data_IF_091032678873
#
_entry.id   IF_091032678873
#
_cell.length_a   1.000
_cell.length_b   1.000
_cell.length_c   1.000
_cell.angle_alpha   90.00
_cell.angle_beta   90.00
_cell.angle_gamma   90.00
#
_symmetry.space_group_name_H-M   'P 1'
#
loop_
_entity.id
_entity.type
_entity.pdbx_description
1 polymer ?
#
# COMPACT_ATOMS: atom_id res chain seq x y z
N UNK A 1 9.84 -6.18 -7.00
CA UNK A 1 8.73 -6.40 -6.40
C UNK A 1 8.40 -7.25 -5.82
N UNK A 2 7.64 -6.86 -4.51
CA UNK A 2 7.21 -8.43 -3.76
C UNK A 2 5.35 -7.78 -2.92
N UNK A 3 5.13 -8.64 -1.78
CA UNK A 3 3.89 -8.15 -0.97
C UNK A 3 2.83 -8.56 -1.80
N UNK A 4 1.88 -7.34 -2.37
CA UNK A 4 0.58 -8.06 -2.90
C UNK A 4 0.98 -8.57 -4.29
N UNK A 5 1.97 -8.73 -4.93
CA UNK A 5 2.31 -9.62 -5.82
C UNK A 5 1.89 -11.22 -5.98
N UNK A 6 2.09 -11.56 -4.62
CA UNK A 6 2.06 -12.73 -4.34
C UNK A 6 1.00 -13.11 -3.52
N UNK A 7 0.40 -11.75 -2.81
CA UNK A 7 -1.38 -11.90 -2.07
C UNK A 7 -0.52 -13.34 -0.74
N UNK A 8 0.68 -12.81 0.33
CA UNK A 8 0.76 -13.75 1.29
C UNK A 8 1.86 -15.00 0.63
N UNK A 9 1.72 -15.41 -0.63
CA UNK A 9 2.71 -16.52 -0.95
C UNK A 9 3.89 -15.91 -0.71
N UNK A 10 5.49 -15.96 -0.84
CA UNK A 10 6.54 -15.33 -0.86
C UNK A 10 6.94 -15.68 -2.27
N UNK A 11 6.70 -14.71 -2.73
CA UNK A 11 7.08 -14.15 -4.21
C UNK A 11 7.59 -12.37 -4.38
N UNK A 12 8.97 -12.52 -4.86
CA UNK A 12 9.59 -11.35 -5.34
C UNK A 12 10.44 -11.54 -6.76
N UNK A 13 10.33 -10.11 -7.62
CA UNK A 13 10.76 -10.41 -9.07
C UNK A 13 11.70 -9.00 -8.80
N UNK A 14 12.76 -8.91 -10.00
CA UNK A 14 13.36 -7.90 -10.16
C UNK A 14 13.01 -8.30 -11.83
N UNK A 15 12.67 -6.22 -12.35
CA UNK A 15 12.43 -6.66 -13.59
C UNK A 15 13.40 -5.24 -13.86
N UNK A 16 13.74 -5.80 -15.03
CA UNK A 16 15.19 -5.15 -15.67
C UNK A 16 15.45 -4.98 -17.23
N UNK A 17 16.29 -4.36 -18.35
CA UNK A 17 16.34 -4.34 -19.15
C UNK A 17 17.12 -5.88 -19.41
N UNK A 18 16.81 -6.40 -20.78
CA UNK A 18 17.80 -7.42 -21.41
C UNK A 18 19.37 -7.05 -21.05
N UNK A 19 19.93 -6.14 -21.24
CA UNK A 19 21.20 -5.66 -21.14
C UNK A 19 21.92 -5.63 -19.80
N UNK A 20 20.89 -5.27 -18.74
CA UNK A 20 21.03 -5.32 -17.48
C UNK A 20 21.25 -6.51 -16.92
N UNK A 21 20.03 -7.47 -17.50
CA UNK A 21 19.91 -9.15 -16.54
C UNK A 21 21.12 -10.04 -17.47
N UNK A 22 21.77 -9.58 -18.47
CA UNK A 22 23.42 -10.57 -19.16
C UNK A 22 24.17 -10.57 -18.07
N UNK A 23 24.25 -9.40 -17.09
CA UNK A 23 25.08 -9.91 -16.56
C UNK A 23 24.90 -10.93 -14.80
N UNK A 24 23.94 -11.21 -15.10
CA UNK A 24 22.77 -12.38 -14.60
C UNK A 24 23.33 -13.91 -15.48
N UNK A 25 23.31 -14.16 -16.08
CA UNK A 25 23.41 -15.27 -16.79
C UNK A 25 24.62 -15.37 -16.75
N UNK A 26 26.13 -14.08 -17.28
CA UNK A 26 27.12 -14.52 -17.11
C UNK A 26 27.93 -14.98 -15.91
N UNK A 27 27.21 -14.46 -14.77
CA UNK A 27 27.61 -15.13 -13.39
C UNK A 27 26.76 -16.81 -13.27
N UNK A 28 26.31 -17.27 -14.27
CA UNK A 28 25.45 -18.31 -13.72
C UNK A 28 24.48 -18.17 -12.80
N UNK A 29 23.74 -17.18 -12.64
CA UNK A 29 22.64 -16.76 -11.10
C UNK A 29 21.89 -17.88 -11.12
N UNK A 30 21.58 -18.52 -9.94
CA UNK A 30 19.97 -19.07 -9.77
C UNK A 30 19.59 -19.25 -8.17
N UNK A 31 17.97 -19.76 -8.34
CA UNK A 31 17.63 -19.02 -7.32
C UNK A 31 16.75 -20.41 -7.02
N UNK A 32 16.64 -21.47 -5.88
CA UNK A 32 17.04 -22.43 -5.47
C UNK A 32 14.94 -22.87 -5.69
N UNK A 33 14.33 -21.63 -5.02
CA UNK A 33 12.77 -21.27 -5.12
C UNK A 33 12.25 -20.14 -5.99
N UNK A 34 13.29 -19.75 -6.80
CA UNK A 34 12.97 -18.90 -8.28
C UNK A 34 11.84 -19.76 -8.84
N UNK A 35 11.04 -18.67 -9.45
CA UNK A 35 10.12 -19.04 -10.26
C UNK A 35 9.80 -20.40 -10.40
N UNK A 36 9.22 -21.22 -9.05
CA UNK A 36 9.07 -22.47 -8.97
C UNK A 36 7.26 -22.23 -9.06
N UNK A 37 7.00 -23.10 -9.98
CA UNK A 37 5.51 -23.61 -10.68
C UNK A 37 3.95 -22.53 -9.30
N UNK A 38 4.35 -23.06 -8.05
CA UNK A 38 2.97 -22.95 -7.06
C UNK A 38 3.36 -21.57 -7.04
N UNK A 39 4.48 -20.78 -6.69
CA UNK A 39 4.70 -19.18 -6.55
C UNK A 39 4.06 -18.66 -7.92
N UNK A 40 4.50 -18.91 -8.93
CA UNK A 40 3.98 -18.61 -10.33
C UNK A 40 2.79 -18.47 -10.25
N UNK A 41 2.12 -19.51 -10.39
CA UNK A 41 0.38 -20.01 -9.90
C UNK A 41 -0.46 -18.50 -9.56
N UNK A 42 0.38 -18.64 -7.86
CA UNK A 42 -0.48 -17.92 -7.05
C UNK A 42 -0.32 -16.69 -7.92
N UNK A 43 0.79 -16.19 -8.18
CA UNK A 43 1.04 -14.64 -8.44
C UNK A 43 0.21 -14.36 -10.07
N UNK A 44 0.31 -15.32 -11.13
CA UNK A 44 -0.90 -15.59 -12.00
C UNK A 44 -2.34 -14.91 -11.47
N UNK A 45 -3.06 -15.89 -10.08
CA UNK A 45 -4.23 -15.51 -10.19
C UNK A 45 -4.08 -14.13 -9.54
N UNK A 46 -3.46 -13.43 -8.92
CA UNK A 46 -3.40 -12.36 -8.72
C UNK A 46 -3.52 -11.49 -9.24
N UNK A 47 -2.91 -11.09 -10.62
CA UNK A 47 -3.09 -10.36 -11.45
C UNK A 47 -4.38 -10.60 -12.55
N UNK A 48 -4.88 -11.91 -12.38
CA UNK A 48 -6.23 -12.43 -12.67
C UNK A 48 -7.53 -11.41 -11.89
N UNK A 49 -7.22 -11.61 -10.90
CA UNK A 49 -8.04 -11.20 -10.11
C UNK A 49 -8.19 -9.44 -10.35
N UNK A 50 -6.91 -8.94 -10.16
CA UNK A 50 -7.06 -7.35 -10.21
C UNK A 50 -7.44 -6.41 -11.55
N UNK A 51 -7.33 -7.60 -12.92
CA UNK A 51 -7.89 -7.19 -14.36
C UNK A 51 -9.58 -7.88 -14.00
N UNK A 52 -9.93 -8.44 -13.87
CA UNK A 52 -11.21 -9.03 -13.81
C UNK A 52 -11.97 -8.45 -12.64
N UNK A 53 -11.71 -7.99 -11.57
CA UNK A 53 -12.52 -7.35 -10.67
C UNK A 53 -12.13 -5.63 -10.64
N UNK A 54 -11.12 -5.42 -11.81
CA UNK A 54 -11.10 -3.71 -11.96
C UNK A 54 -10.45 -2.89 -10.81
N UNK A 55 -9.43 -3.72 -10.09
CA UNK A 55 -9.18 -3.34 -9.03
C UNK A 55 -8.61 -1.95 -8.62
N UNK A 56 -7.91 -1.56 -9.73
CA UNK A 56 -7.26 -0.42 -10.33
C UNK A 56 -8.14 0.49 -9.85
N UNK A 57 -9.29 0.46 -10.55
CA UNK A 57 -10.57 1.26 -10.95
C UNK A 57 -11.43 1.27 -10.12
N UNK A 58 -11.65 0.54 -8.77
CA UNK A 58 -12.08 0.51 -7.64
C UNK A 58 -10.98 1.54 -6.64
N UNK A 59 -9.79 1.32 -6.84
CA UNK A 59 -8.86 1.96 -5.49
C UNK A 59 -9.00 3.24 -6.06
N UNK A 60 -8.99 3.54 -7.22
CA UNK A 60 -9.51 4.85 -7.68
C UNK A 60 -10.84 5.51 -7.18
N UNK A 61 -11.68 5.18 -7.87
CA UNK A 61 -13.26 5.21 -7.12
C UNK A 61 -13.01 5.43 -5.77
N UNK A 62 -12.97 4.72 -4.67
CA UNK A 62 -12.80 4.41 -3.35
C UNK A 62 -11.79 5.55 -2.71
N UNK A 63 -10.67 5.51 -3.04
CA UNK A 63 -9.38 6.17 -2.59
C UNK A 63 -10.12 8.12 -2.83
N UNK A 64 -11.21 7.77 -3.70
CA UNK A 64 -11.39 9.30 -4.22
C UNK A 64 -12.74 10.08 -3.22
N UNK A 65 -13.11 8.72 -2.67
CA UNK A 65 -14.50 9.22 -1.82
C UNK A 65 -13.62 9.43 -0.58
N UNK A 66 -12.72 8.30 -0.46
CA UNK A 66 -12.46 8.53 1.21
C UNK A 66 -11.36 9.51 1.67
N UNK A 67 -10.30 10.36 0.65
CA UNK A 67 -9.82 11.23 0.22
C UNK A 67 -10.92 12.92 1.08
N UNK A 68 -12.33 12.54 0.04
CA UNK A 68 -13.31 14.10 0.32
C UNK A 68 -13.55 13.63 1.99
N UNK A 69 -14.45 12.48 2.32
CA UNK A 69 -14.49 12.46 3.62
C UNK A 69 -12.99 12.77 4.22
N UNK A 70 -11.49 12.41 4.26
CA UNK A 70 -10.57 13.35 4.98
C UNK A 70 -10.31 14.59 4.95
N UNK A 71 -10.73 14.98 3.67
CA UNK A 71 -10.72 16.51 3.78
C UNK A 71 -11.56 17.16 4.69
N UNK A 72 -12.99 16.90 4.37
CA UNK A 72 -14.38 17.42 5.30
C UNK A 72 -13.71 17.26 6.77
N UNK A 73 -12.64 16.60 7.06
CA UNK A 73 -12.53 16.36 8.59
C UNK A 73 -10.96 16.99 8.86
N UNK A 74 -10.64 17.31 8.12
CA UNK A 74 -9.31 18.25 8.25
C UNK A 74 -10.13 19.90 8.27
N UNK A 75 -11.26 20.23 7.56
CA UNK A 75 -12.17 21.72 8.37
C UNK A 75 -12.44 21.51 9.37
N UNK A 76 -13.22 20.42 10.14
CA UNK A 76 -13.78 20.19 11.46
C UNK A 76 -12.28 20.36 12.27
N UNK A 77 -11.20 19.98 12.42
CA UNK A 77 -10.64 19.11 12.83
C UNK A 77 -9.06 20.00 13.15
N UNK A 78 -8.80 20.59 14.04
CA UNK A 78 -7.24 21.27 13.51
C UNK A 78 -6.13 20.47 13.80
N UNK A 79 -6.34 19.21 14.48
CA UNK A 79 -4.98 18.91 14.37
C UNK A 79 -5.13 17.58 13.15
N UNK A 80 -5.97 17.63 12.07
CA UNK A 80 -5.26 16.93 10.90
C UNK A 80 -4.94 18.11 9.86
N UNK A 81 -3.25 18.23 9.94
CA UNK A 81 -2.26 19.09 8.92
C UNK A 81 -2.51 18.99 7.89
N UNK A 82 -2.45 17.35 6.66
CA UNK A 82 -2.07 17.37 5.87
C UNK A 82 -3.05 16.18 5.16
N UNK A 83 -3.26 15.72 4.13
CA UNK A 83 -3.36 14.50 3.38
C UNK A 83 -2.94 13.94 1.98
N UNK A 84 -2.60 12.99 2.09
CA UNK A 84 -1.52 12.65 1.02
C UNK A 84 -2.17 11.58 0.39
N UNK A 85 -2.33 10.74 -1.00
CA UNK A 85 -3.29 9.68 -1.57
C UNK A 85 -2.70 9.55 -2.52
N UNK A 86 -2.34 7.98 -2.90
CA UNK A 86 -2.44 7.63 -4.57
C UNK A 86 -3.39 6.46 -4.53
N UNK A 87 -4.90 6.46 -4.85
CA UNK A 87 -5.52 5.52 -5.03
C UNK A 87 -5.76 5.24 -3.26
N UNK A 88 -5.63 4.10 -3.11
CA UNK A 88 -6.12 3.48 -1.73
C UNK A 88 -4.97 3.71 -0.68
N UNK A 89 -3.76 3.95 -1.08
CA UNK A 89 -2.75 3.94 -0.50
C UNK A 89 -2.57 5.72 -0.09
N UNK A 90 -3.08 5.77 0.85
CA UNK A 90 -3.83 7.35 2.26
C UNK A 90 -2.83 7.39 3.18
N UNK A 91 -2.22 8.57 3.46
CA UNK A 91 -1.58 9.46 4.64
C UNK A 91 -2.44 10.56 4.80
N UNK A 92 -2.62 10.55 6.34
CA UNK A 92 -3.38 11.10 6.97
C UNK A 92 -2.52 11.96 8.37
N UNK A 93 -1.60 12.98 7.98
CA UNK A 93 -0.98 13.64 8.71
C UNK A 93 -1.59 14.81 9.79
N UNK A 94 -0.58 14.15 11.40
CA UNK A 94 -1.77 14.68 12.72
C UNK A 94 -0.73 15.76 13.01
N UNK A 95 -0.69 16.64 13.40
CA UNK A 95 0.03 18.18 14.13
C UNK A 95 -1.09 18.87 15.03
N UNK A 96 -0.13 19.07 16.06
CA UNK A 96 -0.30 20.27 17.05
C UNK A 96 -0.65 21.70 16.78
N UNK A 97 0.10 21.49 15.45
CA UNK A 97 0.33 23.01 15.08
C UNK A 97 0.31 22.97 13.73
N UNK A 98 -0.34 23.28 13.14
CA UNK A 98 -0.31 24.06 11.41
C UNK A 98 0.56 24.56 10.57
N UNK A 99 1.07 25.28 11.39
CA UNK A 99 2.01 26.29 10.43
C UNK A 99 3.24 25.79 10.67
N UNK A 100 3.83 25.52 11.88
CA UNK A 100 4.99 24.90 12.59
C UNK A 100 5.19 23.12 11.88
N UNK A 101 4.14 22.80 11.73
CA UNK A 101 3.74 21.26 11.50
C UNK A 101 4.39 20.44 12.82
N UNK A 102 3.88 20.95 13.87
CA UNK A 102 4.55 20.29 14.85
C UNK A 102 3.82 18.87 15.01
N UNK A 103 4.85 17.34 14.87
CA UNK A 103 4.29 16.21 14.90
C UNK A 103 3.42 15.62 16.04
N UNK A 104 1.87 15.34 15.96
CA UNK A 104 0.98 15.09 17.18
C UNK A 104 0.77 13.37 17.90
N UNK A 105 2.41 13.21 17.91
CA UNK A 105 3.04 11.52 18.51
C UNK A 105 1.61 10.91 19.04
N UNK A 106 1.33 11.86 20.35
CA UNK A 106 0.50 11.23 21.28
C UNK A 106 -0.66 11.03 21.07
N UNK A 107 -1.73 12.00 19.99
CA UNK A 107 -2.40 12.19 19.64
C UNK A 107 -2.41 10.91 18.55
N UNK A 108 -2.13 10.77 17.52
CA UNK A 108 -2.08 9.55 17.30
C UNK A 108 -1.81 8.12 17.29
N UNK A 109 -1.19 8.08 18.41
CA UNK A 109 -1.09 6.87 19.12
C UNK A 109 -2.43 6.68 19.62
N UNK A 110 -3.28 7.80 20.19
CA UNK A 110 -4.09 7.94 20.80
C UNK A 110 -5.41 7.32 19.66
N UNK A 111 -5.62 8.12 18.84
CA UNK A 111 -6.76 7.39 17.78
C UNK A 111 -6.18 6.33 17.15
N UNK A 112 -4.88 5.79 16.76
CA UNK A 112 -4.70 4.41 16.62
C UNK A 112 -5.48 3.40 17.07
N UNK A 113 -5.56 3.62 18.82
CA UNK A 113 -5.57 2.84 19.62
C UNK A 113 -7.14 2.57 19.84
N UNK A 114 -8.00 4.08 19.60
CA UNK A 114 -9.39 3.67 19.59
C UNK A 114 -9.45 3.67 18.71
N UNK A 115 -9.10 3.51 17.47
CA UNK A 115 -9.36 2.55 15.98
C UNK A 115 -9.24 0.81 16.26
N UNK A 116 -8.31 0.62 16.71
CA UNK A 116 -8.04 -0.96 17.05
C UNK A 116 -9.24 -1.31 17.87
N UNK A 117 -9.81 -0.88 18.98
CA UNK A 117 -10.63 -1.00 20.09
C UNK A 117 -11.93 -1.31 19.31
N UNK A 118 -12.72 -0.42 18.27
CA UNK A 118 -13.55 -0.21 17.42
C UNK A 118 -14.43 -1.50 16.83
N UNK A 119 -13.30 -2.32 16.12
CA UNK A 119 -13.84 -3.44 15.22
C UNK A 119 -13.88 -4.74 15.94
N UNK A 120 -13.36 -5.11 17.68
CA UNK A 120 -13.30 -6.24 17.99
C UNK A 120 -14.82 -6.40 18.72
N UNK A 121 -15.79 -5.64 18.74
CA UNK A 121 -17.03 -5.56 19.31
C UNK A 121 -18.17 -6.01 18.25
N UNK A 122 -18.10 -6.39 17.38
CA UNK A 122 -18.96 -6.98 15.99
C UNK A 122 -18.86 -8.32 16.05
#
# INVERSE_FOLDING_TARGET
MAKGIGNGIPLGAVVTTPEIAQVLTRRSYSNTFGGNPICTAAGLAVLKVIEKEKLQENAHAVGSYLKKRLLSLQDRYELVGDIRDRGLMIGLELVTDRTMKTPAKAETMHVMEQMKGRDCQG
#
